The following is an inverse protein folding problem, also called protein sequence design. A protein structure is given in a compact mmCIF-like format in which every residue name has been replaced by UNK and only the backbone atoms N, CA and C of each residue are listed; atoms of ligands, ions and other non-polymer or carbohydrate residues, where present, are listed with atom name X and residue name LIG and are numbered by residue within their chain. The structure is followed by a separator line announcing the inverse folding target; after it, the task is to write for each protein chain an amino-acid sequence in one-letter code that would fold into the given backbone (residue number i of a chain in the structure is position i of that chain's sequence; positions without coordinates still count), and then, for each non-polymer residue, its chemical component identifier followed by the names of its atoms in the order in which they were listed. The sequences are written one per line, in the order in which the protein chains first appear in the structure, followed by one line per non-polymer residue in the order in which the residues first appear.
data_IF_607897376611
#
_entry.id   IF_607897376611
#
_cell.length_a   1.000
_cell.length_b   1.000
_cell.length_c   1.000
_cell.angle_alpha   90.00
_cell.angle_beta   90.00
_cell.angle_gamma   90.00
#
_symmetry.space_group_name_H-M   'P 1'
#
loop_
_entity.id
_entity.type
_entity.pdbx_description
1 polymer ?
#
# COMPACT_ATOMS: atom_id res chain seq x y z
N UNK A 1 -31.24 8.03 71.64
CA UNK A 1 -31.22 6.73 70.37
C UNK A 1 -32.44 5.66 70.44
N UNK A 2 -33.36 6.42 70.31
CA UNK A 2 -34.72 6.45 69.92
C UNK A 2 -35.05 6.77 68.47
N UNK A 3 -34.54 7.61 67.83
CA UNK A 3 -34.31 8.13 66.54
C UNK A 3 -34.00 7.66 65.41
N UNK A 4 -33.19 6.98 65.42
CA UNK A 4 -32.28 6.50 64.40
C UNK A 4 -32.97 4.93 63.39
N UNK A 5 -34.04 4.13 64.72
CA UNK A 5 -34.84 3.15 63.92
C UNK A 5 -35.90 3.64 63.47
N UNK A 6 -36.33 4.32 63.85
CA UNK A 6 -37.73 5.57 63.16
C UNK A 6 -37.28 5.70 61.73
N UNK A 7 -36.31 6.51 61.67
CA UNK A 7 -35.58 7.28 60.76
C UNK A 7 -35.41 6.24 59.87
N UNK A 8 -34.51 5.02 59.70
CA UNK A 8 -33.97 3.87 58.50
C UNK A 8 -35.89 3.05 58.57
N UNK A 9 -36.59 3.32 59.28
CA UNK A 9 -38.00 2.48 58.73
C UNK A 9 -38.92 3.70 57.82
N UNK A 10 -38.54 4.88 58.22
CA UNK A 10 -39.27 5.62 57.16
C UNK A 10 -38.48 5.66 56.09
N UNK A 11 -36.96 5.71 55.90
CA UNK A 11 -36.53 6.36 54.67
C UNK A 11 -36.90 4.40 53.83
N UNK A 12 -36.80 3.58 54.61
CA UNK A 12 -37.44 1.86 53.78
C UNK A 12 -38.46 2.39 53.42
N UNK A 13 -39.78 2.86 53.82
CA UNK A 13 -41.02 2.84 53.46
C UNK A 13 -41.38 3.78 52.59
N UNK A 14 -40.44 4.69 52.21
CA UNK A 14 -40.25 5.94 51.41
C UNK A 14 -39.85 5.25 50.05
N UNK A 15 -38.86 4.55 50.17
CA UNK A 15 -37.88 4.01 49.03
C UNK A 15 -38.80 2.84 48.20
N UNK A 16 -39.52 1.88 49.26
CA UNK A 16 -40.68 1.13 48.75
C UNK A 16 -41.67 1.94 48.22
N UNK A 17 -42.40 2.42 48.30
CA UNK A 17 -43.70 3.40 48.37
C UNK A 17 -43.26 4.29 46.59
N UNK A 18 -41.89 5.21 46.88
CA UNK A 18 -41.83 5.82 45.63
C UNK A 18 -41.51 5.45 43.98
N UNK A 19 -41.41 4.12 43.86
CA UNK A 19 -41.12 3.19 42.84
C UNK A 19 -39.70 2.87 42.41
N UNK A 20 -38.85 3.56 43.38
CA UNK A 20 -37.04 3.53 43.03
C UNK A 20 -36.84 1.92 43.26
N UNK A 21 -37.71 0.76 44.03
CA UNK A 21 -37.30 -0.69 43.93
C UNK A 21 -37.83 -0.94 42.87
N UNK A 22 -38.97 -0.88 42.15
CA UNK A 22 -39.31 -1.18 40.73
C UNK A 22 -38.52 -0.54 39.72
N UNK A 23 -38.16 0.37 39.64
CA UNK A 23 -36.88 1.21 38.90
C UNK A 23 -35.97 0.15 39.20
N UNK A 24 -35.13 0.11 40.23
CA UNK A 24 -33.67 -1.49 40.34
C UNK A 24 -34.06 -2.36 39.79
N UNK A 25 -35.13 -2.98 40.33
CA UNK A 25 -35.65 -3.89 39.36
C UNK A 25 -35.76 -4.31 37.48
N UNK A 26 -36.06 -3.14 37.02
CA UNK A 26 -36.41 -3.11 36.19
C UNK A 26 -35.11 -3.10 35.32
N UNK A 27 -34.05 -2.17 35.64
CA UNK A 27 -32.91 -2.04 35.39
C UNK A 27 -32.01 -3.21 35.21
N UNK A 28 -32.18 -4.32 36.83
CA UNK A 28 -31.08 -5.19 36.56
C UNK A 28 -31.87 -6.44 35.89
N UNK A 29 -33.23 -6.81 35.71
CA UNK A 29 -33.57 -7.62 34.66
C UNK A 29 -33.22 -7.11 33.31
N UNK A 30 -33.42 -5.95 32.84
CA UNK A 30 -33.05 -5.58 30.91
C UNK A 30 -31.27 -5.64 31.00
N UNK A 31 -30.87 -5.54 31.73
CA UNK A 31 -29.19 -5.49 32.06
C UNK A 31 -28.92 -7.60 32.29
N UNK A 32 -29.83 -7.91 32.81
CA UNK A 32 -29.68 -9.50 32.66
C UNK A 32 -29.84 -10.45 31.63
N UNK A 33 -31.12 -9.40 30.76
CA UNK A 33 -31.51 -10.11 29.42
C UNK A 33 -30.36 -9.61 28.26
N UNK A 34 -29.82 -8.16 28.22
CA UNK A 34 -28.67 -7.59 27.55
C UNK A 34 -27.98 -9.02 27.69
N UNK A 35 -26.87 -9.13 28.60
CA UNK A 35 -26.22 -10.23 28.90
C UNK A 35 -25.76 -10.89 28.73
N UNK A 36 -27.36 -12.13 28.79
CA UNK A 36 -28.14 -13.44 28.07
C UNK A 36 -27.71 -13.09 26.45
N UNK A 37 -28.04 -11.74 26.01
CA UNK A 37 -28.60 -12.19 24.62
C UNK A 37 -27.33 -12.04 23.92
N UNK A 38 -26.55 -11.10 24.76
CA UNK A 38 -24.79 -10.54 24.11
C UNK A 38 -24.55 -11.86 24.26
N UNK A 39 -24.06 -13.08 25.34
CA UNK A 39 -23.90 -14.14 25.39
C UNK A 39 -24.35 -15.26 24.98
N UNK A 40 -25.15 -15.52 24.15
CA UNK A 40 -25.55 -16.37 23.00
C UNK A 40 -25.37 -16.00 22.09
N UNK A 41 -25.08 -14.48 21.68
CA UNK A 41 -24.41 -14.22 20.33
C UNK A 41 -22.90 -14.45 20.36
N UNK A 42 -22.35 -14.21 21.02
CA UNK A 42 -20.67 -13.83 21.51
C UNK A 42 -19.97 -15.49 21.69
N UNK A 43 -20.99 -16.44 22.63
CA UNK A 43 -20.41 -17.85 22.69
C UNK A 43 -21.30 -18.68 22.68
N UNK A 44 -22.40 -18.66 21.72
CA UNK A 44 -23.42 -19.72 21.46
C UNK A 44 -23.53 -20.21 20.57
N UNK A 45 -24.46 -21.45 20.34
CA UNK A 45 -24.80 -22.28 19.03
C UNK A 45 -25.38 -21.24 18.22
N UNK A 46 -25.96 -19.72 18.29
CA UNK A 46 -25.90 -19.37 17.70
C UNK A 46 -25.53 -18.26 16.46
N UNK A 47 -24.14 -17.63 17.30
CA UNK A 47 -22.68 -17.54 17.04
C UNK A 47 -22.27 -18.19 15.71
N UNK A 48 -21.93 -19.76 16.13
CA UNK A 48 -21.47 -20.75 15.12
C UNK A 48 -22.56 -20.83 14.19
N UNK A 49 -23.72 -20.93 14.12
CA UNK A 49 -24.90 -21.30 12.82
C UNK A 49 -24.82 -19.95 12.36
N UNK A 50 -24.75 -18.62 12.59
CA UNK A 50 -24.55 -17.30 11.64
C UNK A 50 -23.22 -17.58 11.32
N UNK A 51 -22.02 -17.84 12.03
CA UNK A 51 -21.03 -17.81 11.21
C UNK A 51 -20.74 -19.01 10.27
N UNK A 52 -21.29 -19.92 10.09
CA UNK A 52 -20.97 -21.02 9.22
C UNK A 52 -22.33 -21.20 8.22
N UNK A 53 -23.46 -20.43 8.22
CA UNK A 53 -24.24 -19.71 7.37
C UNK A 53 -23.49 -18.54 6.59
N UNK A 54 -23.02 -17.67 7.06
CA UNK A 54 -22.44 -16.58 6.47
C UNK A 54 -20.83 -17.13 5.37
N UNK A 55 -20.53 -17.64 6.19
CA UNK A 55 -19.25 -18.62 5.14
C UNK A 55 -19.23 -19.57 4.10
N UNK A 56 -20.93 -20.30 4.35
CA UNK A 56 -21.80 -20.88 2.92
C UNK A 56 -22.32 -20.27 1.94
N UNK A 57 -22.30 -19.07 2.40
CA UNK A 57 -23.25 -18.24 1.46
C UNK A 57 -22.40 -16.93 0.77
N UNK A 58 -21.19 -16.48 1.70
CA UNK A 58 -20.16 -15.86 1.10
C UNK A 58 -19.21 -16.28 0.31
N UNK A 59 -18.41 -17.07 1.06
CA UNK A 59 -17.29 -17.64 0.32
C UNK A 59 -17.48 -18.23 -0.81
N UNK A 60 -18.25 -19.51 -1.24
CA UNK A 60 -19.01 -19.28 -2.88
C UNK A 60 -18.97 -18.29 -3.78
N UNK A 61 -19.87 -17.55 -2.75
CA UNK A 61 -20.34 -15.96 -3.36
C UNK A 61 -18.86 -15.48 -3.91
N UNK A 62 -17.69 -15.27 -3.04
CA UNK A 62 -16.52 -14.75 -3.39
C UNK A 62 -15.49 -15.16 -3.99
N UNK A 63 -15.73 -16.37 -3.95
CA UNK A 63 -14.73 -17.46 -4.70
C UNK A 63 -15.17 -17.71 -6.41
N UNK A 64 -16.68 -17.55 -6.41
CA UNK A 64 -16.84 -17.13 -7.62
C UNK A 64 -17.35 -16.11 -7.71
N UNK A 65 -16.92 -14.99 -7.72
CA UNK A 65 -17.34 -13.23 -7.70
C UNK A 65 -16.19 -13.03 -8.87
N UNK A 66 -16.34 -13.86 -10.19
CA UNK A 66 -15.21 -13.08 -11.42
C UNK A 66 -15.20 -11.84 -11.57
N UNK A 67 -14.09 -11.47 -10.49
CA UNK A 67 -13.49 -10.33 -10.50
C UNK A 67 -13.01 -9.93 -12.04
N UNK A 68 -12.66 -10.73 -13.12
CA UNK A 68 -11.71 -10.68 -14.12
C UNK A 68 -12.91 -10.31 -15.18
N UNK A 69 -13.97 -10.54 -15.39
CA UNK A 69 -15.38 -10.19 -16.00
C UNK A 69 -15.59 -8.69 -15.42
N UNK A 70 -15.65 -8.37 -14.12
CA UNK A 70 -15.94 -7.39 -13.55
C UNK A 70 -14.94 -6.19 -13.93
N UNK A 71 -13.48 -6.19 -14.40
CA UNK A 71 -12.42 -6.00 -14.64
C UNK A 71 -12.32 -5.55 -16.20
N UNK A 72 -12.52 -6.81 -16.40
CA UNK A 72 -12.53 -6.41 -18.18
C UNK A 72 -13.93 -5.27 -19.01
N UNK A 73 -15.09 -5.36 -17.91
CA UNK A 73 -15.78 -4.42 -17.96
C UNK A 73 -16.03 -2.90 -17.60
N UNK A 74 -15.33 -2.47 -16.52
CA UNK A 74 -14.74 -1.35 -15.94
C UNK A 74 -13.41 -0.56 -17.28
N UNK A 75 -12.48 -1.79 -17.49
CA UNK A 75 -11.70 -1.55 -18.04
C UNK A 75 -12.13 -0.90 -19.99
N UNK A 76 -13.53 -1.51 -19.89
CA UNK A 76 -14.05 -1.21 -21.26
C UNK A 76 -14.74 0.15 -21.11
N UNK A 77 -15.16 0.22 -20.18
CA UNK A 77 -16.06 1.55 -19.84
C UNK A 77 -14.95 2.83 -19.36
N UNK A 78 -13.84 2.37 -18.68
CA UNK A 78 -13.20 3.77 -18.62
C UNK A 78 -12.01 3.68 -20.15
N UNK A 79 -12.46 2.88 -20.88
CA UNK A 79 -11.51 2.99 -22.41
C UNK A 79 -12.36 3.83 -23.04
N UNK A 80 -13.44 3.35 -22.84
CA UNK A 80 -15.06 4.50 -23.90
C UNK A 80 -14.86 5.85 -23.62
N UNK A 81 -15.02 6.11 -21.91
CA UNK A 81 -15.16 7.74 -21.15
C UNK A 81 -13.61 8.31 -21.87
N UNK A 82 -12.05 7.84 -21.98
CA UNK A 82 -10.97 7.63 -22.24
C UNK A 82 -11.24 8.55 -23.38
N UNK A 83 -11.61 8.01 -24.60
CA UNK A 83 -11.65 7.91 -26.31
C UNK A 83 -12.61 9.14 -26.64
N UNK A 84 -13.75 9.10 -25.51
CA UNK A 84 -14.64 10.19 -25.54
C UNK A 84 -14.08 11.55 -25.04
N UNK A 85 -13.14 11.28 -24.38
CA UNK A 85 -13.09 12.72 -23.57
C UNK A 85 -11.46 13.27 -24.25
N UNK A 86 -11.26 12.89 -25.21
CA UNK A 86 -9.97 13.58 -26.37
C UNK A 86 -8.98 14.04 -25.69
N UNK A 87 -8.44 14.03 -24.12
CA UNK A 87 -7.35 14.26 -23.82
C UNK A 87 -6.30 13.36 -23.37
N UNK A 88 -5.10 13.57 -24.07
CA UNK A 88 -4.37 12.81 -23.49
C UNK A 88 -3.43 12.30 -22.43
N UNK A 89 -3.79 13.22 -21.77
CA UNK A 89 -3.67 13.14 -19.81
C UNK A 89 -4.74 12.06 -19.38
N UNK A 90 -5.70 12.02 -20.03
CA UNK A 90 -6.74 10.86 -19.45
C UNK A 90 -5.89 9.47 -20.18
N UNK A 91 -5.72 8.98 -21.26
CA UNK A 91 -5.47 8.42 -21.48
C UNK A 91 -4.04 7.78 -20.84
N UNK A 92 -3.34 8.49 -20.75
CA UNK A 92 -1.64 7.85 -19.77
C UNK A 92 -2.16 7.46 -18.01
N UNK A 93 -3.34 8.05 -17.52
CA UNK A 93 -3.74 7.70 -16.20
C UNK A 93 -4.25 6.10 -16.72
N UNK A 94 -5.33 6.22 -17.55
CA UNK A 94 -5.81 4.70 -18.09
C UNK A 94 -4.79 3.97 -18.42
N UNK A 95 -3.51 3.96 -19.25
CA UNK A 95 -2.51 3.00 -19.16
C UNK A 95 -1.89 2.31 -17.78
N UNK A 96 -1.69 3.85 -16.73
CA UNK A 96 -1.23 3.37 -15.55
C UNK A 96 -2.03 2.15 -14.98
N UNK A 97 -3.41 2.78 -14.59
CA UNK A 97 -4.40 2.02 -13.92
C UNK A 97 -4.38 0.57 -15.00
N UNK A 98 -4.22 0.46 -16.09
CA UNK A 98 -4.33 -1.40 -16.80
C UNK A 98 -2.98 -1.56 -16.24
N UNK A 99 -1.91 -1.00 -16.09
CA UNK A 99 -0.79 -1.33 -15.83
C UNK A 99 -0.29 -1.84 -14.27
N UNK A 100 -1.23 -1.23 -13.14
CA UNK A 100 -1.59 -2.01 -12.14
C UNK A 100 -1.84 -2.49 -11.51
N UNK A 101 -3.71 -2.85 -12.65
CA UNK A 101 -4.51 -4.15 -12.74
C UNK A 101 -4.13 -5.41 -12.59
N UNK A 102 -2.61 -5.30 -13.72
CA UNK A 102 -2.00 -6.76 -14.31
C UNK A 102 -0.74 -7.65 -13.29
N UNK A 103 -1.59 -8.51 -12.61
CA UNK A 103 -0.70 -9.29 -11.79
C UNK A 103 0.55 -9.35 -12.27
N UNK A 104 1.75 -9.22 -11.45
CA UNK A 104 2.99 -9.84 -11.96
C UNK A 104 3.15 -11.31 -11.86
N UNK A 105 3.80 -11.61 -12.94
CA UNK A 105 3.90 -13.21 -13.01
C UNK A 105 5.18 -13.58 -11.83
N UNK A 106 5.91 -12.57 -10.70
CA UNK A 106 6.72 -13.37 -10.20
C UNK A 106 6.49 -12.91 -8.58
N UNK A 107 7.02 -13.86 -8.06
CA UNK A 107 6.88 -13.72 -6.49
C UNK A 107 7.98 -12.81 -5.77
N UNK A 108 9.30 -12.74 -6.09
CA UNK A 108 10.19 -12.32 -6.02
C UNK A 108 11.23 -11.29 -7.05
N UNK A 109 11.88 -10.91 -6.70
CA UNK A 109 12.24 -9.60 -7.24
C UNK A 109 14.24 -9.49 -6.62
N UNK A 110 15.21 -9.36 -7.91
CA UNK A 110 16.11 -9.16 -6.84
C UNK A 110 16.36 -7.66 -7.29
N UNK A 111 17.26 -7.23 -5.92
CA UNK A 111 18.07 -6.01 -6.35
C UNK A 111 18.78 -5.22 -7.51
N UNK A 112 19.38 -5.94 -7.52
CA UNK A 112 20.33 -5.50 -9.08
C UNK A 112 18.99 -5.34 -10.64
N UNK A 113 17.76 -6.27 -10.32
CA UNK A 113 17.03 -6.48 -11.71
C UNK A 113 16.19 -4.97 -11.11
N UNK A 114 15.79 -4.34 -9.85
CA UNK A 114 15.01 -3.59 -9.47
C UNK A 114 15.84 -2.31 -10.14
N UNK A 115 17.29 -1.98 -10.14
CA UNK A 115 18.91 -1.12 -10.81
C UNK A 115 18.24 -1.18 -11.77
N UNK A 116 18.17 -2.11 -12.71
CA UNK A 116 17.87 -2.07 -13.93
C UNK A 116 16.90 -1.09 -14.46
N UNK A 117 15.62 -1.75 -13.86
CA UNK A 117 13.97 -0.48 -14.26
C UNK A 117 14.24 0.61 -13.64
N UNK A 118 15.30 0.92 -12.19
CA UNK A 118 15.81 2.15 -12.15
C UNK A 118 16.63 3.25 -13.04
N UNK A 119 17.63 2.59 -14.02
CA UNK A 119 18.31 2.48 -14.91
C UNK A 119 17.31 3.45 -16.11
N UNK A 120 16.55 2.17 -16.61
CA UNK A 120 15.67 2.80 -17.51
C UNK A 120 14.52 3.97 -17.13
N UNK A 121 14.20 4.29 -15.86
CA UNK A 121 13.69 5.22 -15.65
C UNK A 121 14.76 6.67 -15.59
N UNK A 122 15.93 6.39 -15.17
CA UNK A 122 16.75 7.50 -15.82
C UNK A 122 17.02 7.97 -16.53
N UNK A 123 17.32 6.68 -17.85
CA UNK A 123 17.52 7.26 -19.07
C UNK A 123 16.44 8.22 -20.06
N UNK A 124 14.91 7.46 -19.63
CA UNK A 124 14.01 8.17 -20.20
C UNK A 124 13.28 9.61 -19.79
N UNK A 125 13.86 9.67 -18.45
CA UNK A 125 13.62 11.69 -17.46
C UNK A 125 14.67 12.09 -17.02
N UNK A 126 16.15 12.02 -17.56
CA UNK A 126 17.72 12.88 -17.37
C UNK A 126 17.32 14.17 -18.35
N UNK A 127 17.25 15.36 -17.71
CA UNK A 127 17.54 16.08 -18.43
C UNK A 127 18.82 16.45 -19.00
N UNK A 128 18.46 17.09 -20.63
CA UNK A 128 19.89 16.82 -21.61
C UNK A 128 19.90 17.67 -21.68
N UNK A 129 19.38 18.98 -21.48
CA UNK A 129 19.43 20.26 -21.74
C UNK A 129 21.03 21.02 -21.21
N UNK A 130 21.93 21.07 -22.18
CA UNK A 130 23.50 21.95 -21.62
C UNK A 130 24.81 20.58 -21.63
N UNK A 131 23.69 19.07 -21.61
CA UNK A 131 24.75 17.83 -21.56
C UNK A 131 25.71 18.23 -22.75
N UNK A 132 26.80 18.16 -22.98
CA UNK A 132 27.71 17.36 -23.73
C UNK A 132 27.30 16.23 -24.57
N UNK A 133 27.86 16.57 -25.97
CA UNK A 133 27.39 15.31 -27.00
C UNK A 133 28.84 14.58 -27.38
N UNK A 134 28.82 13.76 -27.06
CA UNK A 134 30.23 12.42 -27.58
C UNK A 134 29.55 11.90 -29.11
N UNK A 135 30.26 12.40 -29.87
CA UNK A 135 30.66 12.26 -31.27
C UNK A 135 31.15 10.89 -31.70
N UNK A 136 31.15 9.35 -31.27
CA UNK A 136 31.87 8.30 -31.29
C UNK A 136 31.01 7.94 -32.92
N UNK A 137 30.32 6.77 -32.77
CA UNK A 137 29.95 5.90 -33.71
C UNK A 137 28.30 6.38 -33.83
N UNK A 138 27.72 7.16 -33.23
CA UNK A 138 26.43 7.90 -33.03
C UNK A 138 26.41 8.63 -32.03
N UNK A 139 25.90 9.84 -32.35
CA UNK A 139 25.57 11.15 -31.36
C UNK A 139 25.01 11.02 -29.88
N UNK A 140 25.58 10.73 -29.12
CA UNK A 140 25.10 10.22 -27.84
C UNK A 140 25.22 11.65 -26.72
N UNK A 141 24.21 12.22 -25.79
CA UNK A 141 24.61 12.56 -24.69
C UNK A 141 25.68 12.10 -23.80
N UNK A 142 26.29 12.67 -22.98
CA UNK A 142 27.28 12.08 -21.77
C UNK A 142 26.61 11.24 -21.03
N UNK A 143 27.00 10.18 -20.45
CA UNK A 143 26.00 9.38 -19.69
C UNK A 143 26.00 10.12 -18.45
N UNK A 144 25.04 9.71 -17.57
CA UNK A 144 25.20 10.19 -15.96
C UNK A 144 25.41 8.85 -15.23
N UNK A 145 26.10 9.28 -14.19
CA UNK A 145 26.04 8.01 -12.86
C UNK A 145 25.22 7.81 -11.93
N UNK A 146 24.39 6.39 -11.80
CA UNK A 146 23.73 5.90 -11.19
C UNK A 146 23.97 5.04 -9.98
N UNK A 147 23.72 4.82 -8.93
CA UNK A 147 24.20 4.44 -7.81
C UNK A 147 22.84 3.63 -7.02
N UNK A 148 22.73 2.76 -6.28
CA UNK A 148 22.44 2.17 -5.54
C UNK A 148 23.03 1.89 -3.92
N UNK A 149 22.64 2.28 -2.59
CA UNK A 149 23.09 2.05 -1.67
C UNK A 149 21.84 0.60 -0.52
N UNK A 150 22.29 -0.09 -0.20
CA UNK A 150 21.11 -1.06 0.86
C UNK A 150 21.97 -0.50 2.50
N UNK A 151 21.18 -0.18 3.25
CA UNK A 151 21.42 0.56 4.43
C UNK A 151 20.37 -0.67 5.70
N UNK A 152 20.43 -1.18 6.30
CA UNK A 152 19.49 -2.00 7.55
C UNK A 152 19.97 -0.71 8.49
N UNK A 153 18.16 -0.90 9.12
CA UNK A 153 18.13 -0.36 10.57
C UNK A 153 18.61 -1.12 11.64
N UNK A 154 19.56 -0.75 12.26
CA UNK A 154 19.70 -1.52 13.44
C UNK A 154 19.80 -0.79 14.54
N UNK A 155 19.41 0.15 14.59
CA UNK A 155 18.73 0.87 15.92
C UNK A 155 17.66 0.32 16.70
N UNK A 156 16.78 -0.46 15.80
CA UNK A 156 15.65 -1.23 16.34
C UNK A 156 15.69 -2.57 16.81
N UNK A 157 16.75 -2.98 17.11
CA UNK A 157 17.38 -4.25 17.20
C UNK A 157 16.18 -4.92 17.82
N UNK A 158 14.98 -4.44 18.60
CA UNK A 158 14.12 -4.77 19.83
C UNK A 158 12.89 -5.03 19.13
N UNK A 159 12.19 -5.00 17.95
CA UNK A 159 11.20 -4.92 17.14
C UNK A 159 11.61 -6.43 16.80
N UNK A 160 9.99 -6.79 16.50
CA UNK A 160 9.66 -8.11 15.52
C UNK A 160 10.03 -8.19 14.24
N UNK A 161 10.08 -6.74 13.71
CA UNK A 161 10.26 -6.18 12.13
C UNK A 161 11.15 -5.64 12.17
N UNK A 162 12.87 -6.27 10.98
CA UNK A 162 13.84 -5.28 10.55
C UNK A 162 12.97 -4.29 10.02
N UNK A 163 14.12 -3.35 9.28
CA UNK A 163 13.91 -2.37 8.61
C UNK A 163 15.09 -2.37 7.60
N UNK A 164 15.27 -1.57 6.45
CA UNK A 164 16.17 -1.45 5.73
C UNK A 164 15.39 0.01 4.68
N UNK A 165 16.74 0.43 4.16
CA UNK A 165 16.18 1.61 3.10
C UNK A 165 17.08 1.47 1.87
N UNK A 166 16.80 1.82 1.14
CA UNK A 166 17.33 1.61 -0.29
C UNK A 166 17.25 2.78 -1.12
N UNK A 167 18.49 3.50 -1.03
CA UNK A 167 18.44 4.74 -1.86
C UNK A 167 19.13 4.70 -3.01
N UNK A 168 18.03 5.25 -4.19
CA UNK A 168 18.68 5.11 -5.59
C UNK A 168 18.83 6.19 -6.11
N UNK A 169 20.51 6.66 -6.45
CA UNK A 169 20.95 8.14 -6.44
C UNK A 169 21.52 8.66 -7.62
N UNK A 170 21.68 9.62 -8.06
CA UNK A 170 22.39 10.27 -9.34
C UNK A 170 23.65 11.00 -9.04
N UNK A 171 24.45 10.78 -9.60
CA UNK A 171 25.48 12.37 -9.43
C UNK A 171 25.70 13.44 -9.45
N UNK A 172 24.66 14.15 -10.17
CA UNK A 172 24.27 15.58 -10.48
C UNK A 172 23.38 16.09 -10.18
N UNK A 173 23.94 16.74 -9.10
CA UNK A 173 23.01 17.61 -7.93
C UNK A 173 21.65 18.03 -8.29
N UNK A 174 21.75 18.70 -9.29
CA UNK A 174 20.87 19.40 -10.16
C UNK A 174 19.31 18.32 -10.56
N UNK A 175 19.61 17.30 -10.67
CA UNK A 175 18.75 16.32 -11.15
C UNK A 175 18.13 15.04 -9.80
N UNK A 176 18.92 15.56 -8.91
CA UNK A 176 18.68 14.58 -7.94
C UNK A 176 17.41 14.46 -7.52
N UNK A 177 16.35 15.70 -7.53
CA UNK A 177 15.29 16.25 -6.76
C UNK A 177 13.96 15.31 -7.52
N UNK A 178 15.07 15.08 -9.28
CA UNK A 178 13.15 14.45 -9.61
C UNK A 178 13.58 12.67 -9.95
N UNK A 179 15.03 12.68 -10.30
CA UNK A 179 15.31 11.50 -10.32
C UNK A 179 15.75 10.27 -9.08
N UNK A 180 16.47 10.93 -7.96
CA UNK A 180 16.48 9.97 -6.73
C UNK A 180 14.69 9.07 -6.37
N UNK A 181 15.24 8.35 -5.73
CA UNK A 181 14.29 7.65 -4.62
C UNK A 181 14.73 6.44 -3.36
N UNK A 182 14.20 6.95 -2.77
CA UNK A 182 14.34 6.01 -1.67
C UNK A 182 13.35 5.03 -1.30
N UNK A 183 13.51 3.89 -1.43
CA UNK A 183 12.40 2.93 -0.60
C UNK A 183 12.87 2.49 0.65
N UNK A 184 11.86 2.14 1.69
CA UNK A 184 11.23 1.88 2.66
C UNK A 184 11.68 0.06 2.57
N UNK A 185 12.11 -0.66 3.23
CA UNK A 185 11.89 -2.00 3.17
C UNK A 185 11.49 -2.47 4.72
N UNK A 186 10.70 -3.64 5.16
CA UNK A 186 10.23 -4.10 6.33
C UNK A 186 10.13 -5.97 6.07
N UNK A 187 11.03 -6.36 7.15
CA UNK A 187 10.95 -7.77 7.27
C UNK A 187 10.18 -8.09 8.38
N UNK A 188 9.32 -9.29 8.62
CA UNK A 188 9.08 -10.03 9.94
C UNK A 188 9.77 -11.38 10.24
N UNK A 189 10.43 -11.06 11.88
CA UNK A 189 11.33 -11.96 12.07
C UNK A 189 10.55 -13.24 11.65
N UNK A 190 9.62 -13.50 12.13
CA UNK A 190 9.18 -14.56 12.02
C UNK A 190 8.21 -15.39 10.60
N UNK A 191 8.49 -14.15 9.61
CA UNK A 191 7.99 -14.60 8.22
C UNK A 191 8.70 -15.88 7.58
N UNK A 192 8.53 -16.63 7.28
CA UNK A 192 9.18 -17.78 6.34
C UNK A 192 9.96 -17.74 5.07
N UNK A 193 9.05 -16.72 4.79
CA UNK A 193 9.21 -16.11 3.21
C UNK A 193 10.73 -15.64 3.08
N UNK A 194 11.45 -16.19 2.03
CA UNK A 194 12.67 -14.55 2.00
C UNK A 194 12.89 -13.93 2.09
N UNK A 195 13.32 -12.18 1.99
CA UNK A 195 13.49 -11.53 1.28
C UNK A 195 12.63 -10.53 1.84
N UNK A 196 12.38 -8.99 1.18
CA UNK A 196 12.16 -7.83 1.90
C UNK A 196 10.69 -7.44 1.21
N UNK A 197 9.29 -6.66 2.24
CA UNK A 197 8.56 -5.99 1.96
C UNK A 197 8.76 -4.60 1.52
N UNK A 198 8.31 -4.61 0.41
CA UNK A 198 8.83 -3.17 -0.68
C UNK A 198 8.02 -2.21 0.15
N UNK A 199 8.30 -1.15 0.48
CA UNK A 199 7.40 -0.18 1.04
C UNK A 199 7.86 1.36 0.17
N UNK A 200 6.90 1.80 -0.60
CA UNK A 200 7.55 2.63 -1.24
C UNK A 200 6.73 3.86 -0.60
N UNK A 201 7.31 5.10 -0.38
CA UNK A 201 6.73 6.24 0.12
C UNK A 201 5.77 7.02 -0.61
N UNK A 202 5.12 6.84 -1.82
CA UNK A 202 4.00 6.79 -2.46
C UNK A 202 2.87 6.79 -1.71
N UNK A 203 2.25 7.90 -2.05
CA UNK A 203 0.75 7.81 -1.46
C UNK A 203 -0.18 8.18 -2.85
N UNK A 204 -0.57 6.74 -3.27
CA UNK A 204 -1.51 6.89 -4.62
C UNK A 204 -3.12 7.65 -4.44
N UNK A 205 -2.86 8.83 -4.84
CA UNK A 205 -4.45 9.22 -5.42
C UNK A 205 -4.56 9.12 -6.68
N UNK A 206 -5.82 8.92 -7.00
CA UNK A 206 -6.24 8.95 -8.65
C UNK A 206 -5.67 9.98 -9.64
N UNK A 207 -5.69 11.13 -8.62
CA UNK A 207 -5.41 12.34 -9.54
C UNK A 207 -3.58 12.44 -9.55
N UNK A 208 -2.69 11.51 -8.75
CA UNK A 208 -1.69 11.51 -9.12
C UNK A 208 -1.08 10.46 -10.03
N UNK A 209 -1.88 9.24 -10.46
CA UNK A 209 -2.07 8.31 -11.65
C UNK A 209 -1.47 8.93 -12.97
N UNK A 210 -1.79 10.24 -13.34
CA UNK A 210 -1.56 11.00 -14.88
C UNK A 210 0.28 11.73 -14.41
N UNK A 211 0.79 11.84 -13.20
CA UNK A 211 2.28 12.32 -13.43
C UNK A 211 2.69 11.40 -12.50
N UNK A 212 2.49 9.81 -12.50
CA UNK A 212 3.23 9.01 -11.68
C UNK A 212 4.43 8.33 -12.68
N UNK A 213 5.47 8.21 -12.41
CA UNK A 213 6.54 7.22 -13.17
C UNK A 213 6.61 5.98 -13.27
N UNK A 214 7.24 5.41 -14.74
CA UNK A 214 7.15 4.09 -14.46
C UNK A 214 7.47 3.57 -13.47
N UNK A 215 8.72 3.86 -13.15
CA UNK A 215 9.28 3.11 -11.85
C UNK A 215 8.46 3.15 -10.59
N UNK A 216 8.09 4.09 -10.49
CA UNK A 216 6.95 4.36 -9.13
C UNK A 216 5.87 3.72 -8.95
N UNK A 217 5.26 3.39 -10.73
CA UNK A 217 4.25 2.25 -10.86
C UNK A 217 4.66 1.10 -10.76
N UNK A 218 5.96 0.74 -10.86
CA UNK A 218 6.39 -0.85 -10.95
C UNK A 218 6.43 -1.24 -9.19
N UNK A 219 7.11 -0.56 -8.50
CA UNK A 219 7.02 0.08 -6.50
C UNK A 219 6.30 -0.68 -6.43
N UNK A 220 4.80 0.03 -6.40
CA UNK A 220 3.78 0.29 -6.28
C UNK A 220 2.92 -0.70 -6.61
N UNK A 221 2.82 -1.91 -7.78
CA UNK A 221 2.64 -3.02 -8.60
C UNK A 221 3.61 -4.12 -7.84
N UNK A 222 4.42 -4.00 -7.29
CA UNK A 222 5.72 -4.84 -6.47
C UNK A 222 4.25 -4.95 -5.57
N UNK A 223 5.06 -3.89 -4.63
CA UNK A 223 4.25 -4.01 -3.26
C UNK A 223 2.90 -4.44 -2.96
N UNK A 224 1.66 -4.25 -4.22
CA UNK A 224 0.56 -5.00 -3.68
C UNK A 224 0.22 -5.62 -4.32
N UNK A 225 1.00 -6.61 -5.22
CA UNK A 225 1.71 -8.37 -4.94
C UNK A 225 2.38 -8.99 -3.99
N UNK A 226 2.74 -8.17 -3.15
CA UNK A 226 3.22 -8.94 -2.22
C UNK A 226 4.66 -9.43 -2.77
N UNK A 227 5.40 -8.71 -3.48
CA UNK A 227 6.58 -9.13 -4.36
C UNK A 227 7.55 -9.43 -3.27
N UNK A 228 8.79 -10.17 -3.20
CA UNK A 228 9.31 -9.82 -2.20
C UNK A 228 10.70 -9.67 -3.03
N UNK A 229 11.36 -8.45 -1.92
CA UNK A 229 13.03 -8.29 -2.62
C UNK A 229 13.86 -8.96 -2.21
N UNK A 230 14.93 -9.51 -2.80
CA UNK A 230 16.17 -10.37 -2.19
C UNK A 230 16.88 -9.41 -2.77
N UNK A 231 18.09 -8.85 -1.59
CA UNK A 231 19.06 -7.86 -1.55
C UNK A 231 20.30 -9.31 -2.36
N UNK A 232 20.56 -9.36 -3.29
CA UNK A 232 21.62 -9.85 -3.98
C UNK A 232 23.15 -8.81 -3.96
N UNK A 233 22.77 -7.32 -3.94
CA UNK A 233 23.87 -6.83 -3.44
C UNK A 233 23.67 -5.59 -2.66
N UNK A 234 24.72 -4.94 -2.22
CA UNK A 234 24.28 -4.01 -0.99
C UNK A 234 24.95 -2.94 -1.58
N UNK A 235 25.49 -2.57 -2.86
CA UNK A 235 26.00 -1.40 -3.53
C UNK A 235 26.11 -2.00 -5.04
N UNK A 236 25.68 -0.52 -5.58
CA UNK A 236 26.64 -0.73 -7.14
C UNK A 236 26.37 0.65 -7.99
N UNK A 237 26.98 0.65 -9.02
CA UNK A 237 26.99 2.28 -9.59
C UNK A 237 27.43 1.50 -11.53
N UNK A 238 26.72 2.13 -12.25
CA UNK A 238 26.80 2.00 -13.54
C UNK A 238 26.66 3.66 -14.25
N UNK A 239 26.53 3.70 -15.23
CA UNK A 239 26.15 4.58 -16.27
C UNK A 239 25.21 4.60 -17.07
N UNK A 240 24.33 5.54 -17.13
CA UNK A 240 23.33 5.64 -17.73
C UNK A 240 23.25 6.87 -18.85
N UNK A 241 22.86 6.35 -20.05
CA UNK A 241 22.80 6.95 -21.57
C UNK A 241 21.31 7.37 -21.72
N UNK A 242 20.90 8.99 -21.80
CA UNK A 242 19.55 8.79 -22.61
C UNK A 242 19.22 8.33 -23.42
N UNK A 243 17.85 8.17 -23.31
CA UNK A 243 16.72 7.49 -24.35
C UNK A 243 17.09 8.34 -25.61
N UNK A 244 16.57 9.73 -25.37
CA UNK A 244 16.72 11.14 -26.61
C UNK A 244 18.13 11.11 -26.86
N UNK A 245 18.36 11.12 -28.33
CA UNK A 245 19.47 11.01 -29.17
C UNK A 245 19.24 12.52 -29.77
N UNK A 246 20.84 13.17 -29.49
CA UNK A 246 20.98 14.97 -30.09
C UNK A 246 20.23 14.76 -31.45
N UNK A 247 19.65 15.80 -31.36
CA UNK A 247 19.25 16.12 -33.03
C UNK A 247 20.74 16.46 -33.83
N UNK A 248 20.60 16.11 -34.65
CA UNK A 248 22.04 16.43 -36.14
C UNK A 248 22.18 17.83 -36.86
N UNK A 249 22.69 18.63 -35.98
CA UNK A 249 22.45 20.16 -36.28
C UNK A 249 23.87 20.14 -37.47
N UNK A 250 23.40 20.08 -38.93
CA UNK A 250 23.86 20.63 -39.84
C UNK A 250 24.19 22.03 -40.22
N UNK A 251 25.48 22.62 -39.56
CA UNK A 251 26.18 23.86 -39.85
C UNK A 251 26.71 23.57 -41.15
#
# INVERSE_FOLDING_TARGET
MANFDEDIKRITDEILSDGTVDQIIREKVTDGIEKAIASSFNYGKLEKAVKERVEQVLVPFIENYDMSAYIVKLDTILTDIVNKSNLVDNKQMLENFQYLMKEPQITEIKLTDLFKEYKFFVAGNMDTSGRKVEWDESPEYEAMTVYFEFEEDRERSWSSFEYATIDFTVDEEDQQGDLNRTIRLSKWNRDRRNGWEIRPDTDIDLRSLRYITKFDLLLIKLQRADVRLIVDELSNEDCVYSETKPEPTYE
#
